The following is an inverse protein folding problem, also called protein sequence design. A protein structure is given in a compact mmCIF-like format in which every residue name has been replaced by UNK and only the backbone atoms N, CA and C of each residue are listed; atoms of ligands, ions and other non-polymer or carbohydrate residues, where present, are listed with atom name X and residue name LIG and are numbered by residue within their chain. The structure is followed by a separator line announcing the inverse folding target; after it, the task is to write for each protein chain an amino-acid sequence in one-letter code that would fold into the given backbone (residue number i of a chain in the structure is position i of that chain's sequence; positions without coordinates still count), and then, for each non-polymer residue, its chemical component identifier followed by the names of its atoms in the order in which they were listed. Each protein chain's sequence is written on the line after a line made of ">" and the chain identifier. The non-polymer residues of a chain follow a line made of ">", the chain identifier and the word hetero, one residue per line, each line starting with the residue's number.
data_IF_961004587043
#
_entry.id   IF_961004587043
#
_cell.length_a   1.000
_cell.length_b   1.000
_cell.length_c   1.000
_cell.angle_alpha   90.00
_cell.angle_beta   90.00
_cell.angle_gamma   90.00
#
_symmetry.space_group_name_H-M   'P 1'
#
loop_
_entity.id
_entity.type
_entity.pdbx_description
1 polymer ?
#
# COMPACT_ATOMS: atom_id res chain seq x y z
N UNK A 1 18.95 20.17 -8.35
CA UNK A 1 17.99 19.13 -7.25
C UNK A 1 17.60 18.33 -8.25
N UNK A 2 17.97 17.30 -6.99
CA UNK A 2 17.88 15.63 -7.69
C UNK A 2 16.08 15.76 -7.43
N UNK A 3 15.38 14.99 -8.76
CA UNK A 3 13.92 15.15 -8.53
C UNK A 3 13.68 13.96 -7.41
N UNK A 4 12.94 14.62 -7.09
CA UNK A 4 12.25 14.08 -5.68
C UNK A 4 11.41 12.53 -6.41
N UNK A 5 11.08 11.00 -5.43
CA UNK A 5 10.75 9.99 -5.76
C UNK A 5 9.18 10.41 -5.96
N UNK A 6 8.36 9.68 -7.02
CA UNK A 6 7.36 9.42 -6.88
C UNK A 6 6.67 8.26 -6.68
N UNK A 7 6.43 7.89 -5.25
CA UNK A 7 6.23 5.96 -5.18
C UNK A 7 4.60 5.67 -5.30
N UNK A 8 3.96 4.41 -5.87
CA UNK A 8 3.02 4.33 -5.51
C UNK A 8 3.03 3.00 -4.65
N UNK A 9 2.06 3.32 -3.74
CA UNK A 9 2.20 2.15 -2.93
C UNK A 9 1.01 0.86 -2.99
N UNK A 10 0.82 -0.07 -2.95
CA UNK A 10 -0.44 -0.48 -2.73
C UNK A 10 -0.46 -1.89 -1.66
N UNK A 11 -1.73 -1.73 -1.34
CA UNK A 11 -1.91 -2.86 0.15
C UNK A 11 -3.26 -3.53 -0.13
N UNK A 12 -3.24 -4.70 0.13
CA UNK A 12 -4.22 -5.65 -0.32
C UNK A 12 -4.10 -6.98 0.56
N UNK A 13 -3.29 -7.01 1.93
CA UNK A 13 -2.55 -8.35 2.51
C UNK A 13 -4.08 -8.95 3.18
N UNK A 14 -4.89 -8.19 3.52
CA UNK A 14 -5.83 -8.83 4.39
C UNK A 14 -7.26 -8.68 3.61
N UNK A 15 -7.77 -7.76 4.56
CA UNK A 15 -9.29 -6.91 4.25
C UNK A 15 -9.52 -5.59 3.76
N UNK A 16 -8.87 -5.09 3.28
CA UNK A 16 -8.47 -3.61 3.03
C UNK A 16 -7.68 -3.81 1.31
N UNK A 17 -8.35 -3.06 0.84
CA UNK A 17 -7.89 -2.61 -0.54
C UNK A 17 -7.48 -1.37 -0.41
N UNK A 18 -5.71 -0.78 -0.71
CA UNK A 18 -5.61 0.33 -0.57
C UNK A 18 -4.33 0.88 -1.62
N UNK A 19 -4.30 2.08 -1.80
CA UNK A 19 -3.09 2.34 -2.46
C UNK A 19 -2.91 4.08 -2.12
N UNK A 20 -1.69 4.60 -2.34
CA UNK A 20 -1.35 6.03 -2.02
C UNK A 20 0.21 6.31 -3.19
N UNK A 21 0.00 7.36 -3.05
CA UNK A 21 1.39 8.30 -3.82
C UNK A 21 1.91 8.85 -3.16
N UNK A 22 3.19 8.81 -2.65
CA UNK A 22 4.06 9.30 -1.54
C UNK A 22 5.14 9.79 -2.26
N UNK A 23 5.75 11.15 -1.98
CA UNK A 23 6.88 11.78 -2.36
C UNK A 23 7.93 12.37 -1.11
N UNK A 24 8.91 12.56 -1.18
CA UNK A 24 9.45 13.56 -0.23
C UNK A 24 9.96 14.95 -0.27
N UNK A 25 10.08 15.60 0.84
CA UNK A 25 10.03 17.04 1.01
C UNK A 25 11.60 17.14 0.89
N UNK A 26 12.30 18.40 1.05
CA UNK A 26 13.27 18.48 0.30
C UNK A 26 14.09 18.62 2.31
N UNK A 27 13.82 18.02 3.31
CA UNK A 27 14.43 17.16 3.71
C UNK A 27 14.56 15.89 4.01
N UNK A 28 14.17 15.32 2.95
CA UNK A 28 14.25 13.70 3.03
C UNK A 28 12.90 13.05 3.95
N UNK A 29 11.49 13.86 4.08
CA UNK A 29 10.50 13.58 5.04
C UNK A 29 9.70 12.96 4.00
N UNK A 30 9.09 12.02 4.81
CA UNK A 30 7.89 11.36 3.58
C UNK A 30 6.32 12.39 3.34
N UNK A 31 5.92 12.58 2.04
CA UNK A 31 4.70 13.56 1.89
C UNK A 31 3.76 12.40 1.24
N UNK A 32 2.71 12.22 2.10
CA UNK A 32 1.81 11.64 1.34
C UNK A 32 0.48 12.72 0.41
N UNK A 33 0.92 12.21 -0.76
CA UNK A 33 0.15 12.96 -1.79
C UNK A 33 -1.21 12.73 -2.06
N UNK A 34 -1.54 11.41 -1.21
CA UNK A 34 -2.88 10.91 -1.63
C UNK A 34 -2.75 9.48 -1.22
N UNK A 35 -3.70 9.22 -0.32
CA UNK A 35 -4.33 7.51 0.08
C UNK A 35 -6.13 7.39 0.23
N UNK A 36 -5.86 6.51 -0.78
CA UNK A 36 -7.65 5.51 -0.73
C UNK A 36 -7.16 4.44 -0.16
N UNK A 37 -8.47 3.97 0.62
CA UNK A 37 -8.69 2.86 1.27
C UNK A 37 -10.23 2.31 1.21
N UNK A 38 -10.36 1.51 0.74
CA UNK A 38 -11.46 0.39 0.74
C UNK A 38 -11.63 -0.74 1.37
N UNK A 39 -12.14 -0.47 2.86
CA UNK A 39 -12.47 -1.61 3.29
C UNK A 39 -13.60 -2.60 3.32
N UNK A 40 -13.46 -3.51 3.61
CA UNK A 40 -14.12 -4.78 3.31
C UNK A 40 -15.06 -5.11 4.98
N UNK A 41 -14.77 -4.77 6.16
CA UNK A 41 -15.46 -4.87 7.06
C UNK A 41 -16.69 -5.16 7.32
N UNK A 42 -17.63 -4.36 6.80
CA UNK A 42 -18.99 -4.67 6.48
C UNK A 42 -19.11 -6.07 5.82
N UNK A 43 -18.48 -6.61 4.98
CA UNK A 43 -18.65 -8.02 4.26
C UNK A 43 -18.25 -8.70 5.46
N UNK A 44 -17.31 -8.62 5.94
CA UNK A 44 -16.73 -9.84 7.23
C UNK A 44 -17.49 -9.90 8.23
N UNK A 45 -18.07 -8.59 8.21
CA UNK A 45 -18.74 -9.01 10.00
C UNK A 45 -19.86 -9.91 9.97
N UNK A 46 -20.70 -10.56 9.23
CA UNK A 46 -21.87 -11.32 9.43
C UNK A 46 -21.04 -12.90 8.74
N UNK A 47 -20.04 -12.88 8.84
CA UNK A 47 -19.10 -14.31 8.92
C UNK A 47 -18.28 -14.27 10.49
N UNK A 48 -17.93 -12.99 11.39
CA UNK A 48 -17.46 -12.97 12.43
C UNK A 48 -15.70 -12.96 12.23
N UNK A 49 -15.22 -12.71 11.07
CA UNK A 49 -13.94 -12.84 10.72
C UNK A 49 -13.36 -12.69 9.09
N UNK A 50 -12.55 -12.51 8.59
CA UNK A 50 -12.33 -12.41 7.21
C UNK A 50 -12.17 -13.86 6.06
N UNK A 51 -13.31 -14.21 5.32
CA UNK A 51 -13.37 -15.02 4.43
C UNK A 51 -12.21 -14.56 3.60
N UNK A 52 -11.14 -15.54 3.20
CA UNK A 52 -10.12 -15.11 2.30
C UNK A 52 -10.22 -14.61 1.07
N UNK A 53 -11.14 -15.39 0.49
CA UNK A 53 -11.77 -15.86 -1.05
C UNK A 53 -12.56 -14.96 -1.32
N UNK A 54 -13.51 -14.35 -0.38
CA UNK A 54 -14.14 -13.06 -0.48
C UNK A 54 -13.01 -11.93 -0.55
N UNK A 55 -12.49 -11.88 0.27
CA UNK A 55 -11.45 -10.93 0.27
C UNK A 55 -10.76 -10.48 -0.91
N UNK A 56 -10.17 -11.58 -1.45
CA UNK A 56 -9.21 -11.64 -2.79
C UNK A 56 -10.07 -11.72 -4.20
N UNK A 57 -11.55 -11.72 -4.14
CA UNK A 57 -12.66 -10.94 -5.31
C UNK A 57 -12.65 -9.63 -5.18
N UNK A 58 -12.96 -9.09 -3.65
CA UNK A 58 -13.28 -7.78 -3.66
C UNK A 58 -12.15 -6.64 -3.58
N UNK A 59 -10.48 -7.21 -3.51
CA UNK A 59 -9.81 -7.28 -4.09
C UNK A 59 -9.60 -6.67 -6.06
N UNK A 60 -9.61 -7.80 -6.44
CA UNK A 60 -9.94 -7.59 -8.29
C UNK A 60 -10.42 -6.85 -8.59
N UNK A 61 -12.05 -6.84 -8.08
CA UNK A 61 -13.03 -5.74 -8.59
C UNK A 61 -12.54 -4.44 -8.11
N UNK A 62 -11.86 -3.58 -7.08
CA UNK A 62 -11.53 -2.84 -6.69
C UNK A 62 -9.82 -1.76 -6.94
N UNK A 63 -9.41 -2.70 -6.87
CA UNK A 63 -7.21 -2.20 -7.11
C UNK A 63 -7.68 -1.32 -8.24
N UNK A 64 -8.31 -1.69 -9.48
CA UNK A 64 -7.55 -0.66 -10.33
C UNK A 64 -8.25 0.53 -10.18
N UNK A 65 -9.46 0.79 -9.93
CA UNK A 65 -10.09 2.09 -9.35
C UNK A 65 -9.56 2.65 -8.35
N UNK A 66 -9.24 2.11 -7.38
CA UNK A 66 -8.76 2.51 -6.32
C UNK A 66 -7.14 3.42 -6.73
N UNK A 67 -6.36 2.30 -7.62
CA UNK A 67 -5.24 3.06 -7.98
C UNK A 67 -5.49 4.12 -8.48
N UNK A 68 -6.44 4.25 -9.81
CA UNK A 68 -6.35 5.46 -10.65
C UNK A 68 -7.04 6.63 -9.58
N UNK A 69 -8.00 6.18 -8.74
CA UNK A 69 -8.21 7.02 -8.06
C UNK A 69 -7.26 7.65 -6.96
N UNK A 70 -6.31 7.03 -6.26
CA UNK A 70 -4.88 7.37 -5.80
C UNK A 70 -3.96 8.68 -6.94
N UNK A 71 -3.83 8.08 -7.44
CA UNK A 71 -3.16 8.92 -9.17
C UNK A 71 -3.94 10.34 -9.36
N UNK A 72 -4.91 10.16 -9.39
CA UNK A 72 -6.21 11.67 -9.67
C UNK A 72 -6.17 12.36 -8.44
N UNK A 73 -6.43 12.14 -7.30
CA UNK A 73 -6.68 12.69 -6.07
C UNK A 73 -4.63 13.39 -5.76
N UNK A 74 -3.54 12.69 -6.34
CA UNK A 74 -2.37 13.32 -6.11
C UNK A 74 -1.72 14.39 -6.84
N UNK A 75 -3.20 14.74 -7.89
CA UNK A 75 -2.30 15.72 -8.73
C UNK A 75 -1.22 15.33 -9.55
N UNK A 76 -0.78 13.94 -9.93
CA UNK A 76 0.14 13.36 -10.79
C UNK A 76 -0.23 13.04 -11.90
N UNK A 77 0.67 12.51 -12.89
CA UNK A 77 0.43 11.68 -13.61
C UNK A 77 0.45 10.25 -13.71
N UNK A 78 0.53 9.63 -14.22
CA UNK A 78 1.08 8.03 -14.39
C UNK A 78 2.43 7.75 -14.93
N UNK A 79 2.99 8.70 -15.63
CA UNK A 79 3.94 8.73 -16.38
C UNK A 79 5.19 9.34 -15.21
N UNK A 80 4.68 10.26 -14.03
CA UNK A 80 5.36 10.39 -13.10
C UNK A 80 6.31 9.86 -11.96
N UNK A 81 5.35 8.74 -11.87
CA UNK A 81 5.55 7.31 -11.31
C UNK A 81 6.63 7.61 -11.13
N UNK A 82 7.96 6.97 -10.42
CA UNK A 82 9.09 6.60 -10.42
C UNK A 82 9.12 5.09 -9.86
N UNK A 83 8.40 4.62 -9.01
CA UNK A 83 8.65 3.44 -8.82
C UNK A 83 7.15 2.80 -8.13
N UNK A 84 7.03 1.44 -8.09
CA UNK A 84 5.74 0.80 -7.75
C UNK A 84 5.89 -0.45 -6.59
N UNK A 85 5.39 -0.22 -5.34
CA UNK A 85 5.97 -0.72 -4.52
C UNK A 85 4.28 -1.27 -3.78
N UNK A 86 3.97 -2.84 -3.63
CA UNK A 86 3.12 -3.45 -3.01
C UNK A 86 3.79 -4.59 -1.64
N UNK A 87 2.96 -4.89 -1.08
CA UNK A 87 2.78 -6.01 0.28
C UNK A 87 3.43 -6.93 -0.52
N UNK A 88 4.08 -7.53 -0.10
CA UNK A 88 4.40 -8.43 -0.20
C UNK A 88 4.05 -9.80 0.49
N UNK A 89 4.12 -9.40 1.95
CA UNK A 89 3.70 -10.42 2.95
C UNK A 89 4.32 -9.97 4.51
N UNK A 90 3.96 -10.64 5.87
CA UNK A 90 3.07 -11.56 5.42
C UNK A 90 1.45 -11.05 5.37
N UNK A 91 0.77 -12.15 5.43
CA UNK A 91 -0.71 -11.80 5.23
C UNK A 91 -1.47 -13.29 4.37
N UNK A 92 -2.64 -12.50 3.79
CA UNK A 92 -3.22 -13.47 3.30
C UNK A 92 -2.92 -14.17 2.00
N UNK A 93 -2.46 -15.46 1.38
CA UNK A 93 -2.27 -15.51 0.51
C UNK A 93 -2.72 -15.24 -0.50
N UNK A 94 -4.16 -15.36 -1.24
CA UNK A 94 -4.57 -15.17 -1.90
C UNK A 94 -5.10 -13.79 -2.53
N UNK A 95 -4.87 -12.87 -0.67
CA UNK A 95 -4.92 -11.47 -1.21
C UNK A 95 -4.14 -10.79 -1.39
N UNK A 96 -2.78 -10.87 -0.41
CA UNK A 96 -1.45 -10.84 -1.20
C UNK A 96 -1.70 -11.04 -2.52
N UNK A 97 -1.65 -11.95 -3.44
CA UNK A 97 -1.36 -12.37 -5.14
C UNK A 97 -1.87 -11.57 -5.96
N UNK A 98 -3.27 -10.71 -5.39
CA UNK A 98 -3.79 -9.70 -6.06
C UNK A 98 -2.99 -8.36 -6.54
N UNK A 99 -3.05 -7.85 -5.45
CA UNK A 99 -1.82 -6.45 -5.22
C UNK A 99 -0.34 -6.97 -6.04
N UNK A 100 0.14 -7.78 -5.64
CA UNK A 100 1.55 -8.21 -5.75
C UNK A 100 1.67 -8.25 -7.45
N UNK A 101 0.70 -8.78 -8.24
CA UNK A 101 0.63 -9.28 -9.79
C UNK A 101 0.12 -7.95 -10.05
N UNK A 102 -1.11 -7.13 -9.69
CA UNK A 102 -1.48 -6.07 -10.23
C UNK A 102 -0.31 -4.89 -10.06
N UNK A 103 0.27 -4.88 -8.45
CA UNK A 103 1.77 -3.74 -8.72
C UNK A 103 3.02 -4.13 -9.42
N UNK A 104 3.39 -5.02 -9.99
CA UNK A 104 4.40 -6.11 -10.60
C UNK A 104 4.10 -5.82 -12.03
N UNK A 105 2.96 -5.72 -12.87
CA UNK A 105 2.27 -5.49 -13.90
C UNK A 105 2.14 -4.09 -13.97
N UNK A 106 2.01 -3.24 -13.57
CA UNK A 106 2.23 -1.78 -13.21
C UNK A 106 2.79 -1.46 -13.50
N UNK A 107 3.93 -1.67 -12.58
CA UNK A 107 5.57 -1.48 -12.94
C UNK A 107 6.08 -1.54 -14.05
N UNK A 108 5.80 -3.25 -14.87
CA UNK A 108 6.35 -3.59 -15.64
C UNK A 108 6.18 -2.50 -16.87
N UNK A 109 4.44 -2.28 -17.17
CA UNK A 109 3.78 -1.45 -18.48
C UNK A 109 4.69 0.15 -18.04
N UNK A 110 4.69 0.71 -17.19
CA UNK A 110 4.89 1.99 -17.12
C UNK A 110 7.70 1.29 -16.99
N UNK A 111 7.85 0.76 -16.92
CA UNK A 111 9.28 -0.13 -17.09
C UNK A 111 9.85 0.79 -15.95
N UNK A 112 9.01 1.05 -14.70
CA UNK A 112 10.02 1.70 -13.43
C UNK A 112 9.90 0.59 -12.66
N UNK A 113 10.61 0.62 -11.47
CA UNK A 113 11.42 -0.25 -11.01
C UNK A 113 10.16 -1.31 -9.73
N UNK A 114 9.93 -2.22 -9.13
CA UNK A 114 8.89 -2.90 -8.57
C UNK A 114 9.63 -2.99 -7.15
N UNK A 115 9.04 -2.53 -6.11
CA UNK A 115 9.96 -2.99 -4.65
C UNK A 115 8.73 -3.91 -3.72
N UNK A 116 8.68 -4.95 -3.39
CA UNK A 116 8.27 -5.68 -3.00
C UNK A 116 8.27 -5.26 -1.25
N UNK A 117 7.26 -4.90 -0.32
CA UNK A 117 7.33 -4.31 1.02
C UNK A 117 6.89 -5.48 1.71
N UNK A 118 7.68 -5.55 3.04
CA UNK A 118 7.26 -6.29 4.07
C UNK A 118 5.93 -5.77 4.91
N UNK A 119 4.98 -6.12 5.00
CA UNK A 119 3.63 -6.05 5.99
C UNK A 119 4.30 -5.22 7.57
N UNK A 120 4.60 -6.16 8.18
CA UNK A 120 5.38 -5.68 9.65
C UNK A 120 6.00 -4.44 9.42
N UNK A 121 7.29 -4.26 8.31
CA UNK A 121 7.64 -3.53 7.89
C UNK A 121 7.22 -1.95 7.62
N UNK A 122 6.34 -1.69 7.23
CA UNK A 122 5.42 -0.97 6.77
C UNK A 122 4.46 -0.57 7.72
N UNK A 123 3.82 -1.65 8.82
CA UNK A 123 3.63 -0.84 10.22
C UNK A 123 5.06 -0.36 10.75
N UNK A 124 5.97 -0.46 11.09
CA UNK A 124 6.92 -0.18 11.69
C UNK A 124 7.31 1.23 11.23
N UNK A 125 7.84 1.27 9.75
CA UNK A 125 7.60 2.30 9.70
C UNK A 125 7.04 3.51 9.29
N UNK A 126 5.66 3.15 9.66
CA UNK A 126 4.35 4.15 9.46
C UNK A 126 4.36 5.50 10.36
N UNK A 127 4.93 5.80 11.60
CA UNK A 127 5.00 6.55 12.52
C UNK A 127 5.90 7.52 12.22
N UNK A 128 7.04 7.32 11.01
CA UNK A 128 7.72 8.27 10.52
C UNK A 128 6.84 8.92 9.02
N UNK A 129 6.14 8.85 8.87
CA UNK A 129 5.18 9.73 8.10
C UNK A 129 4.31 11.10 8.92
N UNK A 130 4.09 10.60 9.94
CA UNK A 130 4.06 12.19 10.52
C UNK A 130 4.87 12.37 11.96
N UNK A 131 6.03 12.09 12.05
CA UNK A 131 6.98 12.20 13.05
C UNK A 131 8.30 11.57 13.01
N UNK A 132 9.08 13.09 13.39
CA UNK A 132 10.41 13.22 13.32
C UNK A 132 11.37 11.80 14.46
N UNK A 133 11.27 10.38 13.67
CA UNK A 133 11.31 9.50 14.68
C UNK A 133 13.11 9.01 14.51
N UNK A 134 13.44 9.18 15.06
CA UNK A 134 15.36 8.62 15.15
C UNK A 134 15.70 7.19 15.27
N UNK A 135 16.29 6.68 14.69
CA UNK A 135 16.42 5.10 15.09
C UNK A 135 18.02 5.10 16.00
N UNK A 136 18.10 4.32 17.35
CA UNK A 136 17.32 3.23 17.34
C UNK A 136 15.74 3.80 17.67
N UNK A 137 14.53 2.92 17.90
CA UNK A 137 13.46 3.37 18.40
C UNK A 137 12.38 1.74 18.83
N UNK A 138 11.41 1.55 19.74
CA UNK A 138 10.80 0.43 20.11
C UNK A 138 9.55 0.15 19.89
N UNK A 139 9.12 -0.22 18.71
CA UNK A 139 7.88 -0.84 18.55
C UNK A 139 7.24 -1.66 19.07
N UNK A 140 5.66 -1.42 19.49
CA UNK A 140 4.65 -2.26 20.05
C UNK A 140 3.85 -2.86 18.56
N UNK A 141 3.73 -3.49 18.34
CA UNK A 141 2.59 -3.91 17.26
C UNK A 141 1.87 -4.85 18.18
N UNK A 142 0.68 -4.65 17.98
CA UNK A 142 -0.73 -5.49 19.01
C UNK A 142 -1.76 -5.18 16.88
N UNK A 143 -2.34 -6.71 16.98
CA UNK A 143 -3.01 -6.97 15.96
C UNK A 143 -3.58 -7.95 16.34
N UNK A 144 -4.85 -8.03 15.78
CA UNK A 144 -6.03 -9.56 15.74
C UNK A 144 -5.14 -11.01 15.22
N UNK A 145 -3.96 -10.45 13.96
CA UNK A 145 -3.88 -11.17 13.21
C UNK A 145 -2.19 -11.99 13.48
N UNK A 146 -1.73 -10.81 14.31
CA UNK A 146 -0.10 -10.98 14.49
C UNK A 146 0.14 -10.11 15.56
N UNK A 147 1.09 -10.70 16.81
CA UNK A 147 1.59 -9.75 17.87
C UNK A 147 2.81 -10.42 18.11
#
# INVERSE_FOLDING_TARGET
>A
MSKKPLILGIESSCDETAASLLTENEQGTPVILSNIISSQVNVHKKFGGVVPELAARSHIEKIDWIVQKAIDDSGYKIEDIDAVASTAGPGLIVCLSVGLSFGKTFAATLNKPFIAVNHLEGHALSPKLNSIIDYPYLLLLISGGHS
#
